data_IF_549865435768
#
_entry.id   IF_549865435768
#
_cell.length_a   1.000
_cell.length_b   1.000
_cell.length_c   1.000
_cell.angle_alpha   90.00
_cell.angle_beta   90.00
_cell.angle_gamma   90.00
#
_symmetry.space_group_name_H-M   'P 1'
#
loop_
_entity.id
_entity.type
_entity.pdbx_description
1 polymer ?
#
# COMPACT_ATOMS: atom_id res chain seq x y z
N UNK A 1 15.15 11.76 0.18
CA UNK A 1 15.43 10.35 -0.24
C UNK A 1 14.60 10.20 -1.48
N UNK A 2 15.29 9.60 -2.84
CA UNK A 2 14.70 9.55 -3.71
C UNK A 2 13.92 8.24 -4.14
N UNK A 3 13.45 7.67 -4.01
CA UNK A 3 12.58 6.38 -3.89
C UNK A 3 11.98 6.10 -5.93
N UNK A 4 12.67 5.29 -6.39
CA UNK A 4 12.63 5.25 -8.09
C UNK A 4 11.58 3.75 -8.07
N UNK A 5 9.96 4.09 -8.42
CA UNK A 5 9.33 2.98 -8.41
C UNK A 5 9.80 2.03 -9.70
N UNK A 6 9.56 0.77 -9.30
CA UNK A 6 9.85 -0.18 -10.32
C UNK A 6 8.51 -0.69 -10.74
N UNK A 7 7.37 -0.74 -9.75
CA UNK A 7 5.59 -1.27 -10.03
C UNK A 7 5.12 -0.64 -9.38
N UNK A 8 3.92 -0.11 -9.64
CA UNK A 8 2.95 0.72 -8.84
C UNK A 8 1.33 0.18 -9.10
N UNK A 9 0.33 -0.55 -8.31
CA UNK A 9 -1.14 -0.97 -8.79
C UNK A 9 -2.22 -0.16 -7.90
N UNK A 10 -2.77 0.25 -8.65
CA UNK A 10 -4.32 0.51 -8.04
C UNK A 10 -5.29 -0.30 -8.13
N UNK A 11 -6.15 -0.02 -7.03
CA UNK A 11 -7.16 -1.32 -6.71
C UNK A 11 -8.52 0.21 -6.06
N UNK A 12 -9.56 0.17 -6.31
CA UNK A 12 -10.51 0.46 -6.26
C UNK A 12 -11.38 -0.17 -4.94
N UNK A 13 -11.74 0.27 -3.78
CA UNK A 13 -12.40 -0.62 -2.81
C UNK A 13 -13.65 0.39 -2.56
N UNK A 14 -14.83 -0.58 -2.91
CA UNK A 14 -16.32 -0.53 -2.67
C UNK A 14 -16.66 -1.15 -1.56
N UNK A 15 -17.69 -0.85 -0.68
CA UNK A 15 -17.96 -0.98 0.33
C UNK A 15 -19.57 -0.37 0.51
N UNK A 16 -20.15 -1.32 -0.05
CA UNK A 16 -21.88 -0.96 0.52
C UNK A 16 -22.72 -1.63 1.48
N UNK A 17 -23.52 -1.25 2.36
CA UNK A 17 -23.82 -1.43 3.80
C UNK A 17 -23.24 -1.15 4.60
N UNK A 18 -23.56 -1.82 5.64
CA UNK A 18 -22.95 -1.88 7.26
C UNK A 18 -23.19 -2.99 8.15
N UNK A 19 -21.79 -3.28 9.08
CA UNK A 19 -21.61 -4.60 9.60
C UNK A 19 -21.09 -5.74 8.67
N UNK A 20 -21.43 -6.86 8.88
CA UNK A 20 -20.59 -8.05 8.64
C UNK A 20 -21.31 -8.46 7.24
N UNK A 21 -22.45 -7.77 7.05
CA UNK A 21 -23.44 -8.20 6.00
C UNK A 21 -22.99 -6.96 4.40
N UNK A 22 -22.20 -6.51 5.13
CA UNK A 22 -21.64 -5.18 4.04
C UNK A 22 -21.17 -5.80 2.58
N UNK A 23 -21.22 -5.79 1.38
CA UNK A 23 -21.43 -6.04 0.01
C UNK A 23 -19.93 -5.21 -0.04
N UNK A 24 -18.43 -5.97 0.11
CA UNK A 24 -17.09 -5.59 -0.05
C UNK A 24 -16.58 -6.26 -1.35
N UNK A 25 -16.18 -4.85 -2.25
CA UNK A 25 -15.72 -5.33 -3.84
C UNK A 25 -14.47 -4.63 -3.62
N UNK A 26 -13.41 -5.25 -4.59
CA UNK A 26 -12.47 -4.66 -4.90
C UNK A 26 -12.71 -4.62 -6.92
N UNK A 27 -11.77 -3.64 -7.80
CA UNK A 27 -11.53 -3.64 -8.99
C UNK A 27 -10.16 -3.10 -9.18
N UNK A 28 -9.28 -4.29 -9.60
CA UNK A 28 -7.92 -3.45 -10.25
C UNK A 28 -7.96 -2.49 -11.28
N UNK A 29 -7.34 -1.34 -11.29
CA UNK A 29 -7.74 -0.03 -12.18
C UNK A 29 -6.38 -0.14 -13.25
N UNK A 30 -5.19 -0.29 -12.66
CA UNK A 30 -4.37 0.04 -13.26
C UNK A 30 -2.77 -0.74 -12.25
N UNK A 31 -2.18 -1.12 -13.56
CA UNK A 31 -0.13 -1.42 -12.73
C UNK A 31 0.12 -0.06 -13.53
N UNK A 32 1.35 0.51 -13.10
CA UNK A 32 2.53 0.78 -14.07
C UNK A 32 3.75 0.29 -13.68
N UNK A 33 4.66 0.21 -14.33
CA UNK A 33 6.19 0.22 -14.44
C UNK A 33 6.83 1.64 -14.21
N UNK A 34 7.98 1.24 -13.98
CA UNK A 34 8.71 2.86 -13.89
C UNK A 34 8.73 3.95 -15.18
N UNK A 35 8.79 3.17 -16.75
CA UNK A 35 8.33 4.75 -17.30
C UNK A 35 6.91 5.00 -17.37
N UNK A 36 5.72 4.03 -17.41
CA UNK A 36 4.42 4.93 -16.92
C UNK A 36 4.58 5.73 -15.68
N UNK A 37 4.88 5.29 -14.61
CA UNK A 37 4.97 5.73 -13.14
C UNK A 37 5.56 6.88 -13.52
N UNK A 38 6.98 7.27 -14.36
CA UNK A 38 7.62 8.79 -14.78
C UNK A 38 6.70 9.81 -15.40
N UNK A 39 6.00 8.67 -16.14
CA UNK A 39 5.23 10.08 -17.26
C UNK A 39 3.70 10.22 -16.09
N UNK A 40 3.47 9.79 -15.69
CA UNK A 40 2.01 9.61 -14.69
C UNK A 40 1.96 11.06 -13.79
N UNK A 41 0.66 11.49 -14.16
CA UNK A 41 0.42 12.79 -13.33
C UNK A 41 0.31 12.47 -11.48
N UNK A 42 0.57 11.24 -11.22
CA UNK A 42 0.46 10.73 -9.75
C UNK A 42 1.96 10.98 -9.49
N UNK A 43 2.45 10.86 -10.19
CA UNK A 43 4.35 10.55 -9.78
C UNK A 43 4.71 12.20 -8.31
N UNK A 44 4.48 13.61 -8.72
CA UNK A 44 4.22 14.49 -7.79
C UNK A 44 4.26 14.38 -6.57
N UNK A 45 2.67 13.88 -6.72
CA UNK A 45 1.95 13.57 -5.46
C UNK A 45 2.56 12.25 -4.56
N UNK A 46 2.99 11.16 -5.08
CA UNK A 46 3.70 10.15 -4.81
C UNK A 46 5.01 10.05 -4.30
N UNK A 47 5.90 10.72 -4.80
CA UNK A 47 6.96 11.11 -4.67
C UNK A 47 6.79 11.45 -3.27
N UNK A 48 6.37 12.75 -2.85
CA UNK A 48 6.30 13.88 -1.82
C UNK A 48 5.66 12.94 -0.65
N UNK A 49 4.66 12.01 -0.86
CA UNK A 49 4.43 10.83 0.34
C UNK A 49 4.79 9.86 0.67
N UNK A 50 5.54 9.13 -0.12
CA UNK A 50 6.57 8.07 0.32
C UNK A 50 7.59 8.80 1.19
N UNK A 51 8.03 9.62 0.51
CA UNK A 51 9.18 10.72 1.28
C UNK A 51 9.04 10.87 3.10
N UNK A 52 8.00 11.63 2.75
CA UNK A 52 6.98 11.85 4.09
C UNK A 52 7.03 10.62 4.88
N UNK A 53 6.09 9.23 4.13
CA UNK A 53 6.29 7.86 5.43
C UNK A 53 7.13 7.25 5.78
N UNK A 54 8.54 7.56 4.92
CA UNK A 54 9.53 7.02 4.88
C UNK A 54 10.41 7.69 5.69
N UNK A 55 10.25 8.74 6.44
CA UNK A 55 10.69 9.96 7.33
C UNK A 55 9.67 9.77 8.78
N UNK A 56 8.42 9.19 8.55
CA UNK A 56 7.42 8.77 10.08
C UNK A 56 8.41 7.95 10.77
N UNK A 57 8.72 8.37 12.32
CA UNK A 57 8.98 7.52 13.47
C UNK A 57 7.66 6.35 13.59
N UNK A 58 7.91 5.77 13.42
CA UNK A 58 6.69 5.01 13.83
C UNK A 58 7.64 3.53 14.98
N UNK A 59 6.49 3.07 16.31
CA UNK A 59 6.66 2.78 17.43
C UNK A 59 6.53 1.31 16.88
N UNK A 60 7.48 0.15 16.82
CA UNK A 60 7.63 -1.27 15.64
C UNK A 60 6.38 -1.99 17.42
N UNK A 61 6.12 -1.80 18.27
CA UNK A 61 5.59 -2.21 19.34
C UNK A 61 4.87 -1.23 20.31
N UNK A 62 3.47 -0.79 19.55
CA UNK A 62 2.71 0.67 20.06
C UNK A 62 2.03 -0.51 21.15
N UNK A 63 2.24 0.67 22.49
CA UNK A 63 1.63 -0.09 23.74
C UNK A 63 -0.22 0.30 23.62
N UNK A 64 -0.53 0.41 22.09
CA UNK A 64 -1.98 0.43 22.04
C UNK A 64 -2.82 -0.02 20.73
N UNK A 65 -3.72 -0.78 20.42
CA UNK A 65 -4.29 -1.29 19.53
C UNK A 65 -4.79 -0.62 18.78
N UNK A 66 -5.04 1.02 18.90
CA UNK A 66 -5.35 1.80 18.00
C UNK A 66 -4.15 2.90 17.23
N UNK A 67 -3.84 1.42 16.14
CA UNK A 67 -2.43 2.18 15.56
C UNK A 67 -3.00 2.17 14.19
N UNK A 68 -2.38 3.51 13.72
CA UNK A 68 -2.48 4.10 12.92
C UNK A 68 -2.38 3.58 11.11
N UNK A 69 -1.34 2.46 11.52
CA UNK A 69 -1.18 1.66 10.29
C UNK A 69 -1.92 -0.10 10.99
N UNK A 70 -3.11 -0.02 10.43
CA UNK A 70 -3.85 -1.30 10.38
C UNK A 70 -4.46 -1.89 8.74
N UNK A 71 -3.03 -2.68 8.37
CA UNK A 71 -3.20 -4.10 8.35
C UNK A 71 -2.55 -5.03 9.03
N UNK A 72 -3.36 -6.02 9.75
CA UNK A 72 -3.14 -7.09 10.93
C UNK A 72 -2.06 -6.77 11.24
N UNK A 73 -1.84 -6.82 12.37
CA UNK A 73 -0.80 -7.44 13.40
C UNK A 73 0.30 -8.31 12.64
N UNK A 74 1.30 -8.56 12.71
CA UNK A 74 2.07 -9.33 12.38
C UNK A 74 2.32 -10.24 13.80
N UNK A 75 1.57 -11.31 13.98
CA UNK A 75 1.61 -12.03 15.12
C UNK A 75 2.39 -13.15 14.16
N UNK A 76 3.98 -13.63 14.76
CA UNK A 76 5.25 -14.14 14.35
C UNK A 76 4.78 -15.54 15.68
N UNK A 77 4.46 -16.08 15.40
CA UNK A 77 4.35 -17.50 16.58
C UNK A 77 5.59 -18.00 17.22
N UNK A 78 5.37 -17.83 18.38
CA UNK A 78 6.96 -18.04 19.71
C UNK A 78 7.27 -19.42 18.78
N UNK A 79 8.29 -19.55 17.80
CA UNK A 79 9.15 -20.88 17.72
C UNK A 79 8.76 -21.16 16.03
N UNK A 80 8.10 -20.34 15.26
CA UNK A 80 8.16 -20.35 14.22
C UNK A 80 8.64 -18.99 13.05
N UNK A 81 9.92 -19.77 12.13
CA UNK A 81 10.31 -18.51 11.18
C UNK A 81 9.42 -17.84 10.51
N UNK A 82 9.88 -17.02 10.27
CA UNK A 82 9.58 -15.09 9.23
C UNK A 82 8.40 -15.96 8.35
N UNK A 83 9.30 -16.89 7.32
CA UNK A 83 9.44 -17.25 6.35
C UNK A 83 7.81 -18.74 6.40
N UNK A 84 7.36 -18.81 7.18
CA UNK A 84 6.24 -19.26 7.75
C UNK A 84 4.60 -18.71 7.74
N UNK A 85 5.07 -17.65 7.95
CA UNK A 85 3.85 -16.55 8.16
C UNK A 85 3.15 -15.88 6.54
N UNK A 86 2.14 -16.57 6.41
CA UNK A 86 1.51 -15.64 4.86
C UNK A 86 1.78 -14.49 4.70
N UNK A 87 1.66 -13.41 5.25
CA UNK A 87 2.02 -12.06 4.85
C UNK A 87 3.14 -12.21 4.72
N UNK A 88 4.38 -12.97 5.03
CA UNK A 88 5.81 -11.98 4.82
C UNK A 88 5.93 -12.54 4.13
N UNK A 89 5.48 -13.51 3.33
CA UNK A 89 5.67 -14.50 1.77
C UNK A 89 5.27 -13.67 0.66
N UNK A 90 4.06 -12.96 0.90
CA UNK A 90 3.40 -12.57 0.39
C UNK A 90 4.27 -10.79 -0.10
N UNK A 91 4.43 -10.43 1.08
CA UNK A 91 5.45 -9.41 1.00
C UNK A 91 7.13 -9.24 0.08
N UNK A 92 7.37 -10.67 0.28
CA UNK A 92 8.87 -10.79 -0.37
C UNK A 92 8.34 -11.62 -1.99
N UNK A 93 7.29 -12.07 -2.68
CA UNK A 93 6.92 -11.96 -3.70
C UNK A 93 7.16 -10.83 -3.99
N UNK A 94 5.96 -10.18 -3.70
CA UNK A 94 5.73 -8.91 -4.23
C UNK A 94 7.09 -7.51 -4.22
N UNK A 95 7.84 -7.76 -3.23
CA UNK A 95 9.08 -7.17 -3.40
C UNK A 95 9.88 -7.68 -4.85
N UNK A 96 9.96 -8.83 -4.84
CA UNK A 96 11.03 -9.56 -5.72
C UNK A 96 10.26 -9.59 -7.18
N UNK A 97 9.33 -9.26 -7.23
CA UNK A 97 8.36 -9.36 -8.60
C UNK A 97 9.22 -9.13 -9.79
N UNK A 98 9.20 -9.40 -11.00
CA UNK A 98 9.86 -9.14 -12.19
C UNK A 98 9.39 -8.98 -13.14
N UNK A 99 8.40 -9.00 -12.74
CA UNK A 99 7.65 -8.66 -14.28
C UNK A 99 6.43 -7.81 -13.99
N UNK A 100 5.53 -7.01 -14.45
CA UNK A 100 4.09 -6.00 -13.90
C UNK A 100 3.18 -7.22 -13.65
N UNK A 101 3.11 -8.38 -14.62
CA UNK A 101 2.11 -9.11 -14.77
C UNK A 101 1.85 -9.73 -12.94
N UNK A 102 3.31 -10.64 -12.79
CA UNK A 102 3.54 -11.18 -11.30
C UNK A 102 3.26 -10.11 -10.33
N UNK A 103 3.78 -8.96 -10.12
CA UNK A 103 3.22 -7.95 -9.38
C UNK A 103 2.25 -7.55 -9.20
N UNK A 104 1.05 -7.80 -10.20
CA UNK A 104 -0.18 -7.30 -10.22
C UNK A 104 -0.71 -8.94 -9.30
N UNK A 105 -0.32 -10.29 -9.52
CA UNK A 105 -1.23 -11.25 -9.18
C UNK A 105 -0.82 -11.40 -8.08
N UNK A 106 0.06 -11.00 -7.30
CA UNK A 106 0.73 -11.20 -5.76
C UNK A 106 -0.11 -10.13 -4.96
N UNK A 107 -0.36 -9.16 -5.68
CA UNK A 107 -1.14 -7.60 -5.19
C UNK A 107 -2.60 -8.01 -4.65
N UNK A 108 -3.09 -8.58 -5.60
CA UNK A 108 -4.46 -9.20 -5.55
C UNK A 108 -4.64 -10.04 -4.10
N UNK A 109 -3.85 -10.78 -3.64
CA UNK A 109 -3.82 -11.75 -2.12
C UNK A 109 -3.70 -10.39 -1.02
N UNK A 110 -2.92 -9.27 -0.86
CA UNK A 110 -2.91 -8.08 0.03
C UNK A 110 -4.29 -7.15 -0.31
N UNK A 111 -4.91 -7.18 -1.02
CA UNK A 111 -6.05 -6.58 -1.43
C UNK A 111 -7.31 -7.24 -1.02
N UNK A 112 -7.50 -8.57 -1.62
CA UNK A 112 -8.65 -9.86 -0.43
C UNK A 112 -8.17 -10.00 0.79
N UNK A 113 -7.11 -10.02 1.11
CA UNK A 113 -6.83 -9.76 2.98
C UNK A 113 -7.15 -8.66 3.45
N UNK A 114 -7.16 -7.33 2.98
CA UNK A 114 -7.50 -5.88 2.90
C UNK A 114 -9.28 -5.88 3.26
N UNK A 115 -10.13 -6.23 2.48
CA UNK A 115 -11.48 -6.55 2.21
C UNK A 115 -11.97 -7.19 3.25
N UNK A 116 -11.76 -7.93 3.67
CA UNK A 116 -11.76 -9.00 4.35
C UNK A 116 -11.57 -8.65 5.61
N UNK A 117 -10.77 -7.65 6.17
CA UNK A 117 -11.32 -7.29 7.42
C UNK A 117 -12.60 -6.86 7.78
N UNK A 118 -12.93 -6.76 8.92
CA UNK A 118 -13.73 -6.19 9.72
C UNK A 118 -14.41 -4.59 9.64
N UNK A 119 -13.05 -3.99 9.62
CA UNK A 119 -13.26 -2.51 9.71
C UNK A 119 -12.42 -1.65 8.21
N UNK A 120 -12.94 -2.65 7.63
CA UNK A 120 -12.70 -2.31 5.71
C UNK A 120 -13.41 -1.33 5.51
N UNK A 121 -12.64 -0.09 4.75
CA UNK A 121 -13.48 1.01 4.21
C UNK A 121 -13.33 1.02 2.98
N UNK A 122 -14.56 1.67 2.14
CA UNK A 122 -14.01 1.73 0.51
C UNK A 122 -12.85 3.30 0.37
N UNK A 123 -12.31 3.44 -1.05
CA UNK A 123 -11.74 4.40 -0.94
C UNK A 123 -10.33 3.72 -2.17
N UNK A 124 -8.76 4.06 -2.02
CA UNK A 124 -8.42 3.49 -3.14
C UNK A 124 -7.18 2.95 -2.38
N UNK A 125 -6.63 1.64 -2.55
CA UNK A 125 -5.56 1.11 -1.97
C UNK A 125 -4.76 1.00 -3.31
N UNK A 126 -3.51 1.33 -2.45
CA UNK A 126 -2.11 1.75 -3.25
C UNK A 126 -1.22 0.75 -2.93
N UNK A 127 -0.81 -0.17 -4.03
CA UNK A 127 0.44 -0.97 -3.32
C UNK A 127 1.98 -0.39 -4.66
N UNK A 128 3.02 -0.46 -4.00
CA UNK A 128 4.66 0.19 -4.67
C UNK A 128 5.44 -0.63 -4.35
N UNK A 129 6.09 -1.13 -5.37
CA UNK A 129 7.53 -1.78 -5.03
C UNK A 129 8.66 -0.54 -5.71
N UNK A 130 9.71 -0.13 -4.89
CA UNK A 130 10.32 1.32 -5.10
C UNK A 130 11.79 0.65 -4.16
N UNK A 131 12.31 1.26 -5.31
CA UNK A 131 14.05 1.44 -4.87
C UNK A 131 14.92 2.82 -4.14
N UNK A 132 15.71 2.27 -2.81
CA UNK A 132 15.89 3.77 -2.27
C UNK A 132 17.52 4.03 -3.19
N UNK A 133 17.32 5.02 -4.54
CA UNK A 133 18.13 5.38 -4.80
C UNK A 133 19.68 5.35 -4.87
N UNK A 134 19.90 5.80 -3.65
CA UNK A 134 21.08 6.75 -3.07
C UNK A 134 21.86 5.52 -2.04
N UNK A 135 20.98 4.42 -1.15
CA UNK A 135 21.71 3.88 -0.19
C UNK A 135 21.26 2.30 -0.01
N UNK A 136 20.98 2.24 -0.44
CA UNK A 136 20.09 0.24 -0.68
C UNK A 136 19.84 -0.46 -1.78
N UNK A 137 20.41 -0.99 -2.11
CA UNK A 137 19.75 -2.11 -3.30
C UNK A 137 18.38 -2.45 -3.07
N UNK A 138 18.29 -3.24 -2.21
CA UNK A 138 17.07 -3.76 -2.13
C UNK A 138 16.12 -2.79 -1.83
N UNK A 139 14.58 -3.46 -2.77
CA UNK A 139 13.50 -2.73 -2.79
C UNK A 139 12.88 -2.79 -1.71
N UNK A 140 11.83 -1.75 -1.03
CA UNK A 140 10.92 -1.71 -0.27
C UNK A 140 9.58 -1.93 -1.27
N UNK A 141 8.41 -2.68 -0.68
CA UNK A 141 6.94 -2.68 -0.58
C UNK A 141 6.35 -1.43 0.06
N UNK A 142 5.33 -0.80 0.13
CA UNK A 142 4.82 0.18 0.34
C UNK A 142 3.08 -0.20 0.01
N UNK A 143 2.47 -0.08 1.10
CA UNK A 143 0.66 -0.34 1.06
C UNK A 143 0.48 0.79 1.49
N UNK A 144 -0.25 1.47 0.70
CA UNK A 144 -1.38 2.74 0.74
C UNK A 144 -2.42 2.30 0.66
N UNK A 145 -3.29 2.89 1.99
CA UNK A 145 -4.86 2.99 1.96
C UNK A 145 -5.29 4.50 1.79
N UNK A 146 -5.86 5.33 1.35
CA UNK A 146 -6.76 6.21 1.31
C UNK A 146 -8.16 5.79 1.48
N UNK A 147 -9.18 6.68 2.42
CA UNK A 147 -10.48 6.83 2.27
C UNK A 147 -11.08 7.79 1.22
N UNK A 148 -12.07 7.43 0.76
CA UNK A 148 -12.66 8.66 -0.36
C UNK A 148 -13.39 9.95 0.71
N UNK A 149 -12.99 10.88 0.18
CA UNK A 149 -13.49 12.24 1.20
C UNK A 149 -15.17 12.27 0.79
N UNK A 150 -15.68 12.94 1.68
CA UNK A 150 -17.36 12.63 1.58
C UNK A 150 -17.79 13.41 -0.08
N UNK A 151 -16.95 14.66 -0.16
CA UNK A 151 -17.20 15.42 -1.15
C UNK A 151 -16.92 14.64 -2.80
N UNK A 152 -16.39 14.36 -2.74
CA UNK A 152 -15.86 13.12 -4.43
C UNK A 152 -16.23 11.94 -4.24
N UNK A 153 -17.60 11.31 -3.39
CA UNK A 153 -18.60 10.36 -2.71
C UNK A 153 -19.53 10.38 -4.18
N UNK A 154 -19.43 11.09 -5.25
CA UNK A 154 -20.80 10.84 -6.41
C UNK A 154 -20.43 11.01 -7.91
N UNK A 155 -19.46 10.25 -7.97
CA UNK A 155 -18.93 9.87 -9.43
C UNK A 155 -18.66 8.60 -9.60
N UNK A 156 -18.99 7.87 -10.49
CA UNK A 156 -19.39 6.94 -11.02
C UNK A 156 -18.50 6.47 -12.18
N UNK A 157 -17.39 7.62 -12.94
CA UNK A 157 -16.85 7.36 -14.05
C UNK A 157 -15.58 6.74 -14.16
N UNK A 158 -15.60 5.63 -14.80
CA UNK A 158 -14.06 5.30 -14.48
C UNK A 158 -13.05 6.33 -15.55
N UNK A 159 -13.30 6.85 -16.45
CA UNK A 159 -12.60 7.52 -17.05
C UNK A 159 -11.42 8.18 -16.04
N UNK A 160 -12.20 9.23 -14.96
CA UNK A 160 -12.14 10.37 -14.30
C UNK A 160 -11.21 9.70 -13.11
N UNK A 161 -10.92 8.18 -12.76
CA UNK A 161 -10.69 7.88 -11.10
C UNK A 161 -9.14 8.20 -11.46
N UNK A 162 -8.40 8.36 -12.62
CA UNK A 162 -7.13 8.82 -12.06
C UNK A 162 -6.86 10.16 -11.64
N UNK A 163 -7.93 11.35 -12.75
CA UNK A 163 -8.10 12.47 -11.72
C UNK A 163 -8.72 12.66 -10.55
N UNK A 164 -9.89 11.63 -10.20
CA UNK A 164 -10.33 11.77 -8.92
C UNK A 164 -8.83 11.11 -7.76
N UNK A 165 -8.13 10.30 -7.91
CA UNK A 165 -7.17 9.77 -7.25
C UNK A 165 -6.55 10.95 -6.65
N UNK A 166 -5.79 12.18 -7.62
CA UNK A 166 -5.71 13.48 -7.31
C UNK A 166 -6.29 13.72 -6.67
N UNK A 167 -7.83 14.41 -6.34
CA UNK A 167 -8.82 14.54 -5.70
C UNK A 167 -8.83 14.08 -4.35
N UNK A 168 -9.03 12.92 -4.41
CA UNK A 168 -9.74 11.53 -3.56
C UNK A 168 -8.49 11.12 -2.51
N UNK A 169 -7.34 11.78 -2.91
CA UNK A 169 -6.21 10.98 -2.01
C UNK A 169 -6.13 12.71 -0.91
N UNK A 170 -6.99 12.61 -0.34
CA UNK A 170 -6.44 13.41 0.85
C UNK A 170 -5.33 12.79 1.66
N UNK A 171 -4.24 13.58 1.72
CA UNK A 171 -2.89 12.89 3.32
C UNK A 171 -3.58 12.66 4.52
N UNK A 172 -4.64 13.57 5.25
CA UNK A 172 -5.17 13.83 5.86
C UNK A 172 -5.10 12.48 7.03
N UNK A 173 -5.44 11.73 6.57
CA UNK A 173 -5.50 9.78 7.05
C UNK A 173 -5.09 8.95 6.27
N UNK A 174 -4.48 8.78 5.19
CA UNK A 174 -3.68 8.05 4.46
C UNK A 174 -2.95 7.00 5.61
N UNK A 175 -3.39 5.98 5.60
CA UNK A 175 -2.82 4.88 6.09
C UNK A 175 -1.69 4.29 5.21
N UNK A 176 -0.58 4.11 5.72
CA UNK A 176 0.69 3.25 5.28
C UNK A 176 1.37 2.18 5.76
N UNK A 177 1.75 1.26 5.23
CA UNK A 177 3.04 0.48 5.73
C UNK A 177 4.72 0.86 4.54
N UNK A 178 5.20 0.59 5.71
CA UNK A 178 6.60 0.26 4.52
C UNK A 178 7.20 -1.11 5.05
N UNK A 179 7.52 -1.75 4.33
CA UNK A 179 8.01 -3.12 4.33
C UNK A 179 9.14 -3.29 3.46
N UNK A 180 10.94 -3.75 3.92
CA UNK A 180 11.33 -3.84 5.33
C UNK A 180 10.80 -2.76 6.21
N UNK A 181 10.84 -2.32 7.69
CA UNK A 181 10.51 -1.42 8.17
C UNK A 181 12.36 -0.64 7.80
N UNK A 182 12.26 0.52 7.68
CA UNK A 182 13.47 1.25 7.91
C UNK A 182 13.35 2.74 9.18
N UNK A 183 13.74 2.19 10.54
CA UNK A 183 13.93 2.72 11.49
C UNK A 183 15.15 4.14 11.37
N UNK A 184 16.06 4.45 10.25
CA UNK A 184 16.36 4.97 10.00
C UNK A 184 16.93 5.56 8.72
N UNK A 185 17.25 6.58 7.64
CA UNK A 185 17.61 6.62 6.56
C UNK A 185 18.56 5.83 5.94
N UNK A 186 18.39 4.79 5.08
CA UNK A 186 19.17 3.86 4.73
C UNK A 186 19.26 2.51 5.44
N UNK A 187 19.02 2.73 6.58
CA UNK A 187 18.34 1.55 7.47
C UNK A 187 17.64 0.57 7.37
N UNK A 188 17.99 -0.34 7.31
CA UNK A 188 16.96 -1.86 6.96
C UNK A 188 17.54 -2.79 7.96
N UNK A 189 16.65 -3.60 8.60
CA UNK A 189 16.47 -4.66 9.88
C UNK A 189 16.78 -5.81 8.90
N UNK A 190 17.96 -6.48 9.20
CA UNK A 190 18.30 -7.89 8.80
C UNK A 190 16.84 -8.36 9.51
N UNK A 191 15.94 -9.17 8.69
CA UNK A 191 14.70 -9.66 9.59
C UNK A 191 14.90 -11.06 9.74
#
# INVERSE_FOLDING_TARGET
MDFEITYLSFYLIQVEGKGDQADKRFKHFQTLDTEEYVESPLKDFLDGELMKISKRKVDRHPKTEQIPTKIGSFIVEEGHALDSNPNYNVFNRVRYAKTKQEFQEENEQFTRSYIDTSAVRGGVFIIASAKLTKYLDEPFVFLLKCDFEPKVASISDERTLIRHVEMAITTKNMKSIQYPYMPEEGMVEEG
#
